data_IF_880321330395
#
_entry.id   IF_880321330395
#
_cell.length_a   1.000
_cell.length_b   1.000
_cell.length_c   1.000
_cell.angle_alpha   90.00
_cell.angle_beta   90.00
_cell.angle_gamma   90.00
#
_symmetry.space_group_name_H-M   'P 1'
#
loop_
_entity.id
_entity.type
_entity.pdbx_description
1 polymer ?
#
# COMPACT_ATOMS: atom_id res chain seq x y z
N UNK A 1 -10.39 7.13 -21.61
CA UNK A 1 -11.07 6.37 -20.89
C UNK A 1 -10.19 6.69 -19.11
N UNK A 2 -10.23 7.34 -19.01
CA UNK A 2 -9.59 8.42 -17.32
C UNK A 2 -10.81 8.22 -16.31
N UNK A 3 -9.92 7.33 -15.54
CA UNK A 3 -10.18 6.87 -14.49
C UNK A 3 -9.80 5.83 -13.71
N UNK A 4 -8.44 6.31 -13.40
CA UNK A 4 -7.85 5.62 -12.59
C UNK A 4 -7.68 5.63 -10.54
N UNK A 5 -8.34 5.07 -10.37
CA UNK A 5 -8.56 4.41 -8.78
C UNK A 5 -7.52 5.11 -7.69
N UNK A 6 -6.28 5.04 -8.08
CA UNK A 6 -4.87 4.71 -7.38
C UNK A 6 -5.10 6.79 -7.27
N UNK A 7 -4.96 7.63 -8.11
CA UNK A 7 -4.83 9.26 -7.76
C UNK A 7 -6.06 9.44 -6.75
N UNK A 8 -7.23 9.41 -6.84
CA UNK A 8 -8.09 9.40 -6.36
C UNK A 8 -8.03 9.62 -4.70
N UNK A 9 -7.44 7.56 -4.85
CA UNK A 9 -7.25 7.33 -3.18
C UNK A 9 -6.01 7.91 -3.17
N UNK A 10 -4.71 8.30 -3.33
CA UNK A 10 -3.51 9.31 -2.99
C UNK A 10 -4.28 10.95 -2.63
N UNK A 11 -5.56 11.19 -3.27
CA UNK A 11 -5.60 12.85 -3.12
C UNK A 11 -6.85 12.91 -1.79
N UNK A 12 -7.63 11.31 -1.82
CA UNK A 12 -8.46 11.66 -0.48
C UNK A 12 -7.17 11.22 0.64
N UNK A 13 -6.33 10.70 0.41
CA UNK A 13 -5.21 10.84 1.63
C UNK A 13 -4.38 12.11 1.83
N UNK A 14 -4.40 12.97 0.53
CA UNK A 14 -3.66 14.01 1.26
C UNK A 14 -3.74 15.18 1.64
N UNK A 15 -5.14 14.97 2.85
CA UNK A 15 -5.84 15.79 3.19
C UNK A 15 -6.17 15.31 4.90
N UNK A 16 -5.47 14.43 5.17
CA UNK A 16 -5.88 13.60 6.27
C UNK A 16 -5.21 14.13 7.81
N UNK A 17 -6.13 14.70 8.57
CA UNK A 17 -5.76 15.25 10.17
C UNK A 17 -4.70 14.14 10.69
N UNK A 18 -4.30 15.19 11.78
CA UNK A 18 -2.96 14.53 12.46
C UNK A 18 -3.41 13.10 13.29
N UNK A 19 -4.25 12.56 13.59
CA UNK A 19 -5.58 11.72 14.00
C UNK A 19 -4.77 10.33 13.38
N UNK A 20 -4.76 10.89 12.24
CA UNK A 20 -4.84 9.96 10.53
C UNK A 20 -2.71 9.90 10.70
N UNK A 21 -2.34 10.50 10.28
CA UNK A 21 -0.92 10.46 11.00
C UNK A 21 -0.21 9.75 11.67
N UNK A 22 -0.29 9.80 13.17
CA UNK A 22 -0.46 8.79 14.07
C UNK A 22 -0.47 7.28 13.96
N UNK A 23 -1.41 7.04 12.89
CA UNK A 23 -2.02 5.48 12.84
C UNK A 23 -0.80 5.50 10.99
N UNK A 24 -0.52 6.20 10.77
CA UNK A 24 0.32 5.80 9.16
C UNK A 24 2.07 5.31 10.14
N UNK A 25 1.95 6.46 10.81
CA UNK A 25 3.40 6.09 11.87
C UNK A 25 3.18 5.11 12.42
N UNK A 26 2.29 4.14 12.91
CA UNK A 26 2.17 3.05 13.83
C UNK A 26 2.33 2.01 12.76
N UNK A 27 1.49 2.06 11.91
CA UNK A 27 1.31 0.86 10.75
C UNK A 27 2.89 0.72 10.28
N UNK A 28 3.80 1.85 9.97
CA UNK A 28 4.84 1.93 9.41
C UNK A 28 5.79 1.22 10.19
N UNK A 29 5.51 1.58 11.37
CA UNK A 29 6.49 1.09 12.69
C UNK A 29 6.59 -0.43 12.60
N UNK A 30 5.16 -0.89 12.74
CA UNK A 30 4.75 -2.29 13.10
C UNK A 30 5.74 -3.18 11.29
N UNK A 31 5.60 -2.53 10.20
CA UNK A 31 6.78 -3.13 9.03
C UNK A 31 7.77 -3.15 9.36
N UNK A 32 8.44 -1.73 9.99
CA UNK A 32 10.10 -1.58 10.22
C UNK A 32 10.04 -3.24 11.31
N UNK A 33 9.47 -3.34 12.25
CA UNK A 33 10.17 -4.44 13.24
C UNK A 33 10.09 -5.52 12.61
N UNK A 34 8.70 -6.11 11.80
CA UNK A 34 8.58 -7.25 10.57
C UNK A 34 9.89 -7.19 9.75
N UNK A 35 10.15 -6.21 9.05
CA UNK A 35 11.26 -6.49 8.20
C UNK A 35 12.68 -6.66 8.67
N UNK A 36 13.09 -5.73 10.25
CA UNK A 36 14.35 -6.18 10.49
C UNK A 36 14.13 -8.01 11.15
N UNK A 37 12.65 -8.50 11.83
CA UNK A 37 12.87 -9.82 12.27
C UNK A 37 12.58 -10.93 10.63
N UNK A 38 12.39 -10.31 9.90
CA UNK A 38 12.13 -11.35 8.98
C UNK A 38 13.76 -11.61 8.11
N UNK A 39 14.45 -10.34 8.06
CA UNK A 39 15.86 -10.26 7.25
C UNK A 39 16.60 -10.37 8.33
N UNK A 40 16.69 -10.67 9.49
CA UNK A 40 17.44 -10.84 10.48
C UNK A 40 18.72 -10.12 10.64
N UNK A 41 18.44 -8.73 10.24
CA UNK A 41 19.44 -8.01 10.00
C UNK A 41 18.95 -6.35 10.44
N UNK A 42 19.22 -5.67 11.43
CA UNK A 42 18.61 -3.89 11.62
C UNK A 42 19.39 -3.14 10.55
N UNK A 43 20.32 -3.30 10.17
CA UNK A 43 21.40 -3.02 8.79
C UNK A 43 20.38 -2.67 7.62
N UNK A 44 19.95 -1.89 7.37
CA UNK A 44 19.50 -1.18 5.85
C UNK A 44 20.23 -2.06 4.59
N UNK A 45 21.94 -2.10 5.13
CA UNK A 45 22.43 -2.16 3.52
C UNK A 45 22.85 -3.65 3.18
N UNK A 46 22.42 -4.14 4.33
CA UNK A 46 21.66 -5.71 4.31
C UNK A 46 20.54 -6.75 4.19
N UNK A 47 19.57 -5.61 4.56
CA UNK A 47 17.91 -6.07 4.23
C UNK A 47 17.63 -4.99 3.54
N UNK A 48 17.15 -5.55 1.94
CA UNK A 48 16.31 -4.57 1.66
C UNK A 48 15.09 -3.96 1.88
N UNK A 49 14.09 -5.06 2.19
CA UNK A 49 12.89 -4.40 2.75
C UNK A 49 13.38 -3.44 4.24
N UNK A 50 13.84 -3.77 4.91
CA UNK A 50 14.10 -2.51 6.09
C UNK A 50 14.75 -1.14 5.18
N UNK A 51 15.12 -1.14 4.53
CA UNK A 51 15.36 0.06 2.91
C UNK A 51 14.69 0.69 2.59
N UNK A 52 13.45 -0.36 1.90
CA UNK A 52 12.04 0.18 1.75
C UNK A 52 11.40 0.77 2.73
N UNK A 53 10.70 0.17 4.36
CA UNK A 53 10.07 0.22 5.04
C UNK A 53 10.69 1.54 5.18
N UNK A 54 11.72 2.07 5.46
CA UNK A 54 12.58 3.37 5.97
C UNK A 54 12.42 4.49 4.80
N UNK A 55 12.60 3.86 3.71
CA UNK A 55 11.95 4.73 2.56
C UNK A 55 10.83 5.52 2.40
N UNK A 56 9.57 4.75 2.73
CA UNK A 56 8.19 4.42 3.05
C UNK A 56 7.80 5.69 4.24
N UNK A 57 9.19 5.51 5.21
CA UNK A 57 8.78 5.82 7.01
C UNK A 57 8.82 7.47 6.42
N UNK A 58 10.15 7.73 5.27
CA UNK A 58 10.35 8.97 5.02
C UNK A 58 9.58 9.47 4.58
N UNK A 59 9.11 9.22 3.10
CA UNK A 59 8.24 10.11 2.68
C UNK A 59 7.41 10.47 3.35
N UNK A 60 6.66 9.09 4.37
CA UNK A 60 5.77 9.85 5.11
C UNK A 60 5.86 10.95 6.35
N UNK A 61 7.18 11.47 6.33
CA UNK A 61 7.47 12.41 7.23
C UNK A 61 7.37 11.86 8.63
N UNK A 62 7.61 10.45 8.60
CA UNK A 62 7.83 9.96 9.98
C UNK A 62 9.63 10.42 10.49
N UNK A 63 9.58 11.36 11.38
CA UNK A 63 10.92 12.19 11.91
C UNK A 63 12.00 10.75 12.07
N UNK A 64 12.95 10.95 11.94
CA UNK A 64 14.50 10.50 12.17
C UNK A 64 14.81 9.00 12.89
N UNK A 65 14.49 10.29 14.03
CA UNK A 65 14.60 9.61 15.54
C UNK A 65 13.94 8.67 16.41
N UNK A 66 12.42 8.57 15.10
CA UNK A 66 11.62 7.55 15.68
C UNK A 66 11.81 6.51 14.80
N UNK A 67 12.27 6.46 13.71
CA UNK A 67 12.86 5.49 12.74
C UNK A 67 13.80 4.39 13.42
N UNK A 68 14.68 5.53 13.53
CA UNK A 68 16.19 4.66 14.12
C UNK A 68 15.75 4.64 16.07
N UNK A 69 14.90 4.49 16.85
CA UNK A 69 14.45 4.26 18.06
C UNK A 69 13.65 3.00 17.64
N UNK A 70 12.59 2.65 16.46
CA UNK A 70 12.54 1.71 16.39
C UNK A 70 13.19 0.54 16.05
N UNK A 71 14.07 0.93 15.05
CA UNK A 71 15.10 0.12 14.50
C UNK A 71 15.75 -0.48 15.78
N UNK A 72 16.31 0.29 16.74
CA UNK A 72 17.14 0.04 17.72
C UNK A 72 16.40 -0.99 18.89
N UNK A 73 15.21 -0.50 19.31
CA UNK A 73 14.81 -1.18 19.90
C UNK A 73 13.91 -3.04 19.22
N UNK A 74 14.11 -2.59 18.32
CA UNK A 74 13.70 -4.12 17.55
C UNK A 74 14.97 -5.04 17.30
N UNK A 75 16.27 -4.82 17.16
CA UNK A 75 17.46 -5.33 17.02
C UNK A 75 17.88 -6.08 18.34
N UNK A 76 17.63 -5.12 19.86
CA UNK A 76 18.12 -5.41 21.04
C UNK A 76 17.12 -6.34 21.62
N UNK A 77 15.78 -6.96 20.73
CA UNK A 77 15.05 -8.12 20.99
C UNK A 77 13.82 -7.32 22.20
N UNK A 78 13.97 -5.92 22.68
CA UNK A 78 12.35 -5.20 23.23
C UNK A 78 11.55 -5.04 22.70
N UNK A 79 11.10 -5.77 21.69
CA UNK A 79 9.43 -5.62 21.21
C UNK A 79 9.22 -7.19 21.49
N UNK A 80 8.44 -6.99 22.47
CA UNK A 80 7.42 -8.27 22.84
C UNK A 80 6.39 -8.72 21.96
N UNK A 81 5.72 -8.06 21.38
CA UNK A 81 4.49 -8.02 20.21
C UNK A 81 5.37 -9.20 19.46
N UNK A 82 4.44 -10.45 19.45
CA UNK A 82 5.14 -11.28 17.98
C UNK A 82 4.11 -10.90 17.02
N UNK A 83 4.11 -9.88 16.22
CA UNK A 83 3.06 -9.47 15.50
C UNK A 83 3.68 -10.82 14.34
N UNK A 84 2.47 -11.48 13.48
CA UNK A 84 2.48 -11.88 12.64
C UNK A 84 1.85 -11.40 11.39
N UNK A 85 2.15 -11.53 10.02
CA UNK A 85 1.78 -11.50 9.32
C UNK A 85 0.56 -12.16 8.71
N UNK A 86 -0.62 -11.91 8.26
CA UNK A 86 -2.08 -12.38 8.16
C UNK A 86 -2.69 -12.03 7.11
N UNK A 87 -2.67 -12.43 5.82
CA UNK A 87 -4.04 -12.07 4.58
C UNK A 87 -5.03 -12.40 4.85
N UNK A 88 -6.18 -11.62 5.14
CA UNK A 88 -7.64 -12.24 4.93
C UNK A 88 -8.24 -12.08 3.42
N UNK A 89 -8.87 -11.95 2.80
CA UNK A 89 -9.72 -12.55 1.38
C UNK A 89 -11.01 -12.43 1.43
N UNK A 90 -11.64 -11.57 0.60
CA UNK A 90 -13.64 -11.33 0.41
C UNK A 90 -13.62 -10.35 -0.82
N UNK A 91 -15.32 -10.67 -0.88
CA UNK A 91 -15.87 -9.46 -1.36
C UNK A 91 -16.78 -8.59 -0.75
N UNK A 92 -16.82 -7.54 -1.46
CA UNK A 92 -17.33 -6.11 -0.54
C UNK A 92 -18.77 -6.27 -1.98
N UNK A 93 -19.07 -4.85 -1.40
CA UNK A 93 -20.46 -4.93 -2.25
C UNK A 93 -20.44 -4.64 -3.42
N UNK A 94 -21.57 -5.44 -4.11
CA UNK A 94 -21.74 -6.34 -5.22
C UNK A 94 -20.68 -6.43 -6.18
N UNK A 95 -19.91 -7.46 -5.14
CA UNK A 95 -18.74 -8.35 -5.46
C UNK A 95 -17.18 -7.71 -5.96
N UNK A 96 -17.25 -6.80 -5.30
CA UNK A 96 -15.52 -5.92 -5.62
C UNK A 96 -14.39 -7.11 -4.67
N UNK A 97 -13.73 -7.22 -5.13
CA UNK A 97 -12.75 -8.27 -4.48
C UNK A 97 -11.86 -7.22 -3.79
N UNK A 98 -11.41 -7.72 -2.42
CA UNK A 98 -10.87 -6.93 -1.47
C UNK A 98 -10.08 -8.10 -0.92
N UNK A 99 -8.35 -7.35 -0.50
CA UNK A 99 -7.54 -8.41 -0.07
C UNK A 99 -7.28 -7.36 1.25
N UNK A 100 -7.00 -7.82 2.47
CA UNK A 100 -6.59 -7.22 3.80
C UNK A 100 -5.13 -7.79 4.09
N UNK A 101 -4.19 -7.33 4.38
CA UNK A 101 -3.07 -7.34 4.36
C UNK A 101 -2.95 -6.86 6.72
N UNK A 102 -2.68 -7.99 7.27
CA UNK A 102 -2.50 -7.44 8.68
C UNK A 102 -1.31 -7.83 9.12
N UNK A 103 -0.38 -7.19 10.04
CA UNK A 103 0.14 -7.28 10.93
C UNK A 103 -0.01 -7.36 12.69
N UNK A 104 -0.52 -8.51 12.93
CA UNK A 104 -0.97 -8.77 14.59
C UNK A 104 -0.52 -9.70 15.31
N UNK A 105 -1.02 -9.11 16.65
CA UNK A 105 -0.27 -10.17 17.70
C UNK A 105 -1.08 -11.11 18.35
N UNK A 106 -2.58 -10.82 17.49
CA UNK A 106 -4.10 -12.12 18.09
C UNK A 106 -4.68 -12.23 16.69
N UNK A 107 -4.49 -12.97 15.92
CA UNK A 107 -5.36 -13.66 14.87
C UNK A 107 -6.77 -13.84 14.82
N UNK A 108 -7.17 -13.96 16.21
CA UNK A 108 -8.46 -14.64 16.50
C UNK A 108 -9.11 -12.95 16.52
N UNK A 109 -8.79 -11.89 17.18
CA UNK A 109 -9.11 -10.37 17.19
C UNK A 109 -9.45 -10.37 16.34
N UNK A 110 -8.48 -9.91 15.25
CA UNK A 110 -8.39 -9.29 13.85
C UNK A 110 -9.35 -9.97 12.94
N UNK A 111 -9.00 -11.44 13.19
CA UNK A 111 -10.11 -12.23 11.94
C UNK A 111 -11.80 -11.79 12.51
N UNK A 112 -11.95 -11.79 13.72
CA UNK A 112 -13.33 -11.13 14.20
C UNK A 112 -13.83 -9.98 13.69
N UNK A 113 -12.83 -9.17 13.67
CA UNK A 113 -12.90 -7.94 12.95
C UNK A 113 -13.14 -7.06 12.03
N UNK A 114 -11.95 -8.26 11.28
CA UNK A 114 -12.16 -8.01 9.76
C UNK A 114 -13.36 -8.50 8.92
N UNK A 115 -13.90 -9.95 9.53
CA UNK A 115 -15.67 -10.42 9.25
C UNK A 115 -16.64 -9.68 9.28
N UNK A 116 -16.38 -8.76 10.51
CA UNK A 116 -17.18 -8.06 11.33
C UNK A 116 -17.60 -6.76 10.47
N UNK A 117 -16.36 -6.65 9.63
CA UNK A 117 -16.73 -5.35 8.69
C UNK A 117 -17.54 -5.75 7.42
N UNK A 118 -16.78 -6.41 6.82
CA UNK A 118 -17.46 -7.37 5.85
C UNK A 118 -18.84 -7.50 5.80
N UNK A 119 -19.21 -8.25 6.69
CA UNK A 119 -20.62 -8.39 7.01
C UNK A 119 -21.54 -7.01 7.42
N UNK A 120 -21.34 -6.22 8.08
CA UNK A 120 -21.80 -4.70 8.33
C UNK A 120 -21.87 -3.84 6.79
N UNK A 121 -21.12 -4.19 5.97
CA UNK A 121 -21.28 -3.67 4.56
C UNK A 121 -21.85 -4.20 3.82
N UNK A 122 -22.58 -5.58 4.14
CA UNK A 122 -23.36 -6.24 2.67
C UNK A 122 -21.85 -7.05 1.71
N UNK A 123 -20.69 -6.88 2.41
CA UNK A 123 -20.04 -7.99 1.93
C UNK A 123 -19.88 -9.61 2.34
N UNK A 124 -18.74 -9.77 2.28
CA UNK A 124 -18.42 -11.65 3.23
C UNK A 124 -16.91 -11.90 2.93
N UNK A 125 -16.36 -12.25 4.05
CA UNK A 125 -14.58 -12.53 4.53
C UNK A 125 -15.22 -13.90 3.88
N UNK A 126 -14.23 -14.52 2.70
CA UNK A 126 -13.97 -15.47 1.87
C UNK A 126 -12.23 -16.13 2.70
N UNK A 127 -12.72 -17.79 1.93
CA UNK A 127 -11.29 -18.12 2.00
C UNK A 127 -9.90 -17.79 1.76
N UNK A 128 -8.81 -17.98 2.15
CA UNK A 128 -7.46 -17.58 1.44
C UNK A 128 -7.94 -18.04 -0.05
N UNK A 129 -7.15 -17.20 -1.14
CA UNK A 129 -7.31 -17.76 -2.36
C UNK A 129 -8.51 -17.36 -3.09
N UNK A 130 -9.77 -17.10 -2.69
CA UNK A 130 -11.17 -16.57 -3.29
C UNK A 130 -10.84 -15.44 -4.14
N UNK A 131 -10.03 -14.56 -4.05
CA UNK A 131 -9.96 -12.98 -4.89
C UNK A 131 -8.57 -13.20 -5.58
N UNK A 132 -7.31 -14.19 -4.36
CA UNK A 132 -6.29 -13.58 -5.00
C UNK A 132 -5.37 -13.65 -6.20
N UNK A 133 -6.08 -14.54 -6.95
CA UNK A 133 -5.85 -14.85 -8.16
C UNK A 133 -6.16 -13.87 -9.26
N UNK A 134 -6.87 -13.00 -8.98
CA UNK A 134 -7.42 -11.98 -9.79
C UNK A 134 -6.76 -10.63 -9.29
N UNK A 135 -5.26 -10.69 -8.70
CA UNK A 135 -4.40 -9.65 -8.70
C UNK A 135 -2.98 -10.00 -8.18
N UNK A 136 -1.82 -9.14 -9.11
CA UNK A 136 -0.56 -9.52 -9.24
C UNK A 136 -0.09 -8.31 -7.96
N UNK A 137 1.11 -9.44 -7.37
CA UNK A 137 2.02 -8.36 -6.31
C UNK A 137 3.23 -7.42 -7.52
N UNK A 138 2.57 -6.37 -7.60
CA UNK A 138 3.85 -5.12 -8.37
C UNK A 138 4.84 -4.33 -7.79
N UNK A 139 5.62 -3.47 -8.22
CA UNK A 139 5.75 -2.66 -7.31
C UNK A 139 5.13 -1.38 -8.34
N UNK A 140 4.64 -0.04 -7.36
CA UNK A 140 3.87 0.55 -8.44
C UNK A 140 4.57 1.83 -7.42
N UNK A 141 5.24 3.26 -8.72
CA UNK A 141 5.99 4.33 -8.46
C UNK A 141 4.77 5.02 -9.14
N UNK A 142 4.26 6.48 -8.41
CA UNK A 142 3.75 7.04 -8.98
C UNK A 142 3.98 8.78 -8.69
N UNK A 143 4.27 9.41 -9.84
CA UNK A 143 4.44 10.60 -10.01
C UNK A 143 3.46 11.53 -10.92
N UNK A 144 3.50 12.66 -10.26
CA UNK A 144 2.58 13.70 -10.25
C UNK A 144 3.32 14.96 -11.66
N UNK A 145 2.15 14.71 -12.45
CA UNK A 145 2.27 15.59 -14.10
C UNK A 145 2.54 17.41 -13.53
N UNK A 146 1.87 17.70 -12.55
CA UNK A 146 1.93 19.23 -12.59
C UNK A 146 3.09 20.17 -12.42
N UNK A 147 3.90 19.48 -11.96
CA UNK A 147 5.33 19.88 -11.74
C UNK A 147 6.29 19.42 -12.33
N UNK A 148 6.39 18.41 -13.19
CA UNK A 148 7.19 17.30 -13.95
C UNK A 148 7.71 18.15 -15.37
N UNK A 149 9.21 18.54 -15.32
CA UNK A 149 9.53 19.34 -16.40
C UNK A 149 9.71 18.36 -17.21
N UNK A 150 9.39 17.32 -17.75
CA UNK A 150 9.47 15.61 -18.62
C UNK A 150 8.62 15.47 -19.05
N UNK A 151 8.28 14.87 -20.52
CA UNK A 151 7.24 14.83 -21.23
C UNK A 151 6.96 13.27 -20.81
N UNK A 152 5.72 12.67 -21.23
CA UNK A 152 5.47 11.33 -21.32
C UNK A 152 5.75 10.17 -21.86
N UNK A 153 6.62 10.63 -22.91
CA UNK A 153 7.55 9.90 -23.65
C UNK A 153 9.06 9.51 -23.14
N UNK A 154 9.60 11.06 -22.58
CA UNK A 154 10.86 10.76 -22.11
C UNK A 154 10.82 9.91 -20.50
N UNK A 155 9.48 10.27 -19.76
CA UNK A 155 9.10 9.48 -18.14
C UNK A 155 8.83 7.65 -18.82
N UNK A 156 8.32 7.70 -19.66
CA UNK A 156 8.16 6.22 -20.09
C UNK A 156 9.50 5.61 -20.88
N UNK A 157 10.22 6.43 -21.39
CA UNK A 157 11.63 5.73 -22.07
C UNK A 157 12.39 5.48 -20.89
N UNK A 158 12.55 6.34 -19.52
CA UNK A 158 13.74 6.39 -18.78
C UNK A 158 12.77 5.70 -17.62
N UNK A 159 11.55 5.36 -17.01
CA UNK A 159 11.02 3.97 -16.60
C UNK A 159 10.96 2.62 -17.41
N UNK A 160 11.34 2.26 -18.28
CA UNK A 160 11.58 1.19 -19.32
C UNK A 160 12.85 0.80 -18.95
N UNK A 161 13.83 1.53 -19.37
CA UNK A 161 15.49 1.95 -19.49
C UNK A 161 15.98 1.30 -18.14
N UNK A 162 15.35 1.93 -16.60
CA UNK A 162 15.63 1.04 -15.14
C UNK A 162 14.77 0.27 -15.03
N UNK A 163 14.64 -0.56 -15.77
CA UNK A 163 13.54 -2.23 -15.62
C UNK A 163 12.24 -2.34 -15.13
N UNK A 164 11.47 -1.15 -15.26
CA UNK A 164 10.10 -0.88 -15.33
C UNK A 164 9.33 -1.98 -16.30
N UNK A 165 8.29 -2.75 -15.55
CA UNK A 165 7.69 -3.64 -16.34
C UNK A 165 6.56 -3.06 -17.04
N UNK A 166 6.30 -2.07 -16.63
CA UNK A 166 4.79 -1.20 -17.34
C UNK A 166 4.66 -0.05 -17.31
N UNK A 167 4.13 0.98 -18.07
CA UNK A 167 4.21 2.32 -17.72
C UNK A 167 2.49 2.76 -18.40
N UNK A 168 2.26 3.53 -17.28
CA UNK A 168 0.94 4.16 -17.53
C UNK A 168 0.62 5.63 -17.23
N UNK A 169 0.42 6.27 -18.20
CA UNK A 169 -0.05 7.69 -18.55
C UNK A 169 -1.42 8.36 -17.85
N UNK A 170 -1.92 9.17 -17.12
CA UNK A 170 -3.32 9.60 -17.05
C UNK A 170 -3.20 10.87 -17.12
N UNK A 171 -4.13 11.73 -16.96
CA UNK A 171 -3.96 13.48 -16.68
C UNK A 171 -3.14 14.00 -16.01
N UNK A 172 -3.48 13.93 -14.53
CA UNK A 172 -2.48 13.91 -13.21
C UNK A 172 -1.17 13.24 -13.11
N UNK A 173 -1.25 12.13 -13.59
CA UNK A 173 -0.16 11.34 -12.90
C UNK A 173 0.45 10.48 -14.12
N UNK A 174 1.60 10.02 -13.51
CA UNK A 174 2.39 8.93 -14.42
C UNK A 174 2.47 7.56 -12.97
N UNK A 175 2.11 6.48 -13.99
CA UNK A 175 2.22 4.93 -12.85
C UNK A 175 2.95 3.73 -13.64
N UNK A 176 4.19 3.82 -12.94
CA UNK A 176 5.42 3.17 -13.26
C UNK A 176 5.35 1.99 -12.71
N UNK A 177 5.39 0.59 -13.45
CA UNK A 177 4.92 -0.61 -12.59
C UNK A 177 6.08 -1.06 -12.93
N UNK A 178 6.70 -2.35 -11.32
CA UNK A 178 7.79 -2.88 -11.59
C UNK A 178 7.22 -4.58 -11.32
N UNK A 179 8.40 -5.70 -11.60
CA UNK A 179 8.13 -6.90 -10.90
C UNK A 179 8.80 -6.96 -9.46
N UNK A 180 8.32 -7.11 -8.24
CA UNK A 180 8.63 -7.12 -6.98
C UNK A 180 10.27 -6.74 -6.49
N UNK A 181 10.80 -7.62 -7.25
CA UNK A 181 12.32 -7.95 -7.36
C UNK A 181 12.95 -6.57 -7.43
N UNK A 182 12.61 -6.05 -8.61
CA UNK A 182 13.18 -4.95 -8.73
C UNK A 182 12.81 -3.50 -8.85
N UNK A 183 11.61 -3.40 -7.93
CA UNK A 183 11.00 -2.41 -7.03
C UNK A 183 12.01 -1.41 -6.40
N UNK A 184 13.14 -1.97 -5.83
CA UNK A 184 13.72 -1.15 -5.02
C UNK A 184 15.02 -0.64 -6.09
N UNK A 185 15.42 -1.13 -7.08
CA UNK A 185 16.54 -0.77 -8.32
C UNK A 185 16.08 0.46 -8.71
N UNK A 186 14.78 0.01 -9.58
CA UNK A 186 14.20 1.30 -10.30
C UNK A 186 13.35 2.89 -9.60
N UNK A 187 13.40 1.77 -8.18
CA UNK A 187 13.20 3.16 -7.61
C UNK A 187 14.33 4.02 -7.57
N UNK A 188 15.42 3.48 -6.92
CA UNK A 188 16.41 3.92 -6.64
C UNK A 188 17.50 4.54 -7.76
N UNK A 189 17.02 4.34 -9.20
CA UNK A 189 17.75 5.15 -10.41
C UNK A 189 16.88 6.02 -10.71
N UNK A 190 15.59 5.78 -10.61
CA UNK A 190 14.66 7.44 -11.22
C UNK A 190 14.44 8.34 -10.31
N UNK A 191 15.09 8.21 -8.93
CA UNK A 191 15.67 9.02 -8.13
C UNK A 191 16.61 9.62 -8.33
N UNK A 192 17.20 9.47 -8.48
CA UNK A 192 18.77 9.44 -9.45
C UNK A 192 18.78 10.65 -10.45
N UNK A 193 17.91 10.03 -11.01
CA UNK A 193 17.15 10.58 -12.36
C UNK A 193 16.85 12.11 -12.41
N UNK A 194 16.17 12.14 -10.97
CA UNK A 194 15.36 13.27 -10.68
C UNK A 194 14.48 13.35 -10.29
N UNK A 195 13.85 11.94 -10.53
CA UNK A 195 12.18 11.88 -10.22
C UNK A 195 11.68 11.80 -8.88
N UNK A 196 10.53 12.51 -8.78
CA UNK A 196 10.12 12.17 -7.09
C UNK A 196 8.67 11.45 -7.29
N UNK A 197 8.60 10.69 -6.52
CA UNK A 197 7.21 10.07 -6.27
C UNK A 197 5.88 10.56 -5.10
N UNK A 198 5.05 10.76 -5.37
CA UNK A 198 3.82 10.68 -4.71
C UNK A 198 3.59 9.65 -3.71
N UNK A 199 4.03 8.45 -4.56
CA UNK A 199 3.97 6.68 -4.10
C UNK A 199 4.95 6.19 -4.52
N UNK A 200 5.35 5.37 -3.65
CA UNK A 200 6.29 4.28 -3.84
C UNK A 200 6.39 2.96 -3.52
N UNK A 201 5.24 1.97 -3.57
CA UNK A 201 4.95 0.69 -2.70
C UNK A 201 5.20 -0.50 -3.41
N UNK A 202 5.22 -1.45 -2.84
CA UNK A 202 4.65 -3.07 -3.21
C UNK A 202 3.32 -3.15 -3.07
N UNK A 203 2.29 -3.10 -4.32
CA UNK A 203 0.81 -3.42 -4.07
C UNK A 203 0.28 -4.56 -4.96
N UNK A 204 -0.67 -5.00 -4.82
CA UNK A 204 -1.81 -5.81 -5.57
C UNK A 204 -2.44 -5.13 -6.06
N UNK A 205 -1.97 -5.25 -7.28
CA UNK A 205 -3.02 -4.98 -8.62
C UNK A 205 -3.89 -5.50 -8.96
N UNK A 206 -5.14 -5.68 -9.16
CA UNK A 206 -6.50 -5.92 -9.98
C UNK A 206 -5.90 -6.20 -11.18
N UNK A 207 -6.68 -7.62 -11.92
CA UNK A 207 -6.62 -7.54 -13.55
C UNK A 207 -7.50 -6.86 -13.80
N UNK A 208 -8.59 -7.07 -13.05
CA UNK A 208 -9.81 -5.94 -13.54
C UNK A 208 -10.17 -5.38 -12.66
N UNK A 209 -11.71 -4.40 -13.01
CA UNK A 209 -12.41 -3.20 -12.05
C UNK A 209 -13.41 -3.55 -11.94
N UNK A 210 -13.67 -3.20 -11.02
CA UNK A 210 -15.47 -3.52 -10.85
C UNK A 210 -16.25 -1.90 -10.63
N UNK A 211 -17.36 -1.80 -11.32
CA UNK A 211 -17.71 -0.19 -11.05
C UNK A 211 -18.94 -0.53 -10.19
N UNK A 212 -19.08 0.54 -8.89
CA UNK A 212 -20.23 0.61 -8.31
C UNK A 212 -21.26 1.47 -9.06
N UNK A 213 -22.53 1.50 -9.62
CA UNK A 213 -22.93 2.44 -10.28
C UNK A 213 -24.33 2.99 -9.08
N UNK A 214 -24.69 2.73 -8.37
CA UNK A 214 -25.58 2.63 -6.85
C UNK A 214 -24.98 3.62 -5.47
N UNK A 215 -25.62 4.65 -5.55
CA UNK A 215 -24.81 5.33 -4.33
C UNK A 215 -24.83 4.55 -2.84
N UNK A 216 -25.66 3.84 -2.93
CA UNK A 216 -26.12 2.79 -1.88
C UNK A 216 -24.68 1.83 -1.29
N UNK A 217 -24.46 1.11 -2.46
CA UNK A 217 -23.33 -0.12 -2.27
C UNK A 217 -22.12 1.02 -2.60
N UNK A 218 -21.85 2.15 -3.34
CA UNK A 218 -20.28 3.16 -2.78
C UNK A 218 -20.45 3.37 -1.11
N UNK A 219 -21.38 3.79 -1.03
CA UNK A 219 -21.12 4.56 0.42
C UNK A 219 -21.00 3.49 1.50
N UNK A 220 -21.53 2.13 1.24
CA UNK A 220 -21.14 1.21 1.81
C UNK A 220 -19.31 0.82 1.45
N UNK A 221 -19.26 1.02 0.34
CA UNK A 221 -17.78 0.37 0.01
C UNK A 221 -16.78 1.06 0.99
N UNK A 222 -16.98 2.57 0.64
CA UNK A 222 -16.36 3.73 1.17
C UNK A 222 -16.21 3.23 2.81
N UNK A 223 -17.22 3.07 3.48
CA UNK A 223 -17.58 2.81 4.72
C UNK A 223 -16.85 1.86 5.86
N UNK A 224 -16.54 0.64 4.59
CA UNK A 224 -16.04 -0.51 5.04
C UNK A 224 -14.63 -0.62 4.79
N UNK A 225 -13.95 0.10 3.76
CA UNK A 225 -12.57 0.78 3.29
C UNK A 225 -12.24 1.24 4.51
N UNK A 226 -12.95 2.36 5.40
CA UNK A 226 -12.51 3.21 6.37
C UNK A 226 -12.27 2.58 7.70
N UNK A 227 -13.39 1.53 7.93
CA UNK A 227 -13.36 0.76 9.11
C UNK A 227 -11.48 0.00 8.65
N UNK A 228 -11.37 -0.69 7.85
CA UNK A 228 -10.23 -1.18 7.54
C UNK A 228 -8.85 -0.25 7.69
N UNK A 229 -9.16 0.61 6.83
CA UNK A 229 -8.16 1.92 7.05
C UNK A 229 -8.09 2.61 8.50
N UNK A 230 -8.88 2.61 9.72
CA UNK A 230 -8.87 2.78 10.73
C UNK A 230 -8.53 1.78 11.78
N UNK A 231 -8.45 0.07 11.66
CA UNK A 231 -8.11 -0.47 12.17
C UNK A 231 -6.42 -1.02 12.32
N UNK A 232 -5.93 -0.72 13.37
CA UNK A 232 -4.15 -0.69 13.76
C UNK A 232 -3.64 -2.01 13.06
N UNK A 233 -4.25 -3.07 13.33
CA UNK A 233 -3.18 -4.28 12.89
C UNK A 233 -3.27 -4.56 11.46
N UNK A 234 -4.61 -3.78 10.66
CA UNK A 234 -4.51 -3.75 9.16
C UNK A 234 -3.53 -3.08 8.68
N UNK A 235 -2.38 -3.29 7.56
CA UNK A 235 -1.41 -2.62 6.86
C UNK A 235 -2.07 -1.98 6.02
N UNK A 236 -2.50 -2.56 4.92
CA UNK A 236 -2.76 -2.50 3.72
C UNK A 236 -4.32 -3.10 3.38
N UNK A 237 -5.32 -2.50 2.45
CA UNK A 237 -6.45 -2.82 1.67
C UNK A 237 -6.22 -3.04 -0.01
N UNK A 238 -6.46 -3.79 -0.68
CA UNK A 238 -6.30 -3.83 -1.98
C UNK A 238 -7.79 -4.32 -2.42
N UNK A 239 -7.85 -3.32 -3.70
CA UNK A 239 -9.66 -3.58 -3.99
C UNK A 239 -9.51 -3.63 -5.33
N UNK A 240 -10.70 -3.95 -6.04
CA UNK A 240 -10.44 -3.70 -7.96
C UNK A 240 -11.91 -2.90 -7.79
N UNK A 241 -12.29 -2.48 -6.86
CA UNK A 241 -13.51 -0.85 -7.26
C UNK A 241 -12.77 0.03 -7.78
N UNK A 242 -13.49 0.22 -9.25
CA UNK A 242 -13.19 1.27 -9.88
C UNK A 242 -14.05 2.76 -9.35
N UNK A 243 -13.15 3.38 -8.56
CA UNK A 243 -13.41 4.58 -7.98
C UNK A 243 -13.68 5.62 -9.07
N UNK A 244 -15.29 6.36 -9.32
CA UNK A 244 -15.36 7.37 -9.81
C UNK A 244 -14.88 8.98 -9.40
N UNK A 245 -14.05 9.90 -9.60
CA UNK A 245 -13.74 10.93 -9.08
C UNK A 245 -15.45 11.72 -8.75
#
# INVERSE_FOLDING_TARGET
>A
MSGHNKWSTIKQKKGKNDAARAKVFTKIGRELIVAIREGGSADPSVNSKLKDCIAKAKANNVPNDNIERIIKKAASGGDTANYEAVTYEGYGPNGVAVIVEALTDNRNRTAGEVRHYFDKFGGNMGTQGCVSFMFTKKGVLVIEREDLDKDEDTVMSDALEYGASDFEADEDVFTIYTEPEDFSAVRDDLEKAGYTFVSAELEMVPSTYTKLEDEESITKMQKMLDMFEDNDDIQNVWHNWEMED
#
